data_IF_100806814613
#
_entry.id   IF_100806814613
#
_cell.length_a   1.000
_cell.length_b   1.000
_cell.length_c   1.000
_cell.angle_alpha   90.00
_cell.angle_beta   90.00
_cell.angle_gamma   90.00
#
_symmetry.space_group_name_H-M   'P 1'
#
loop_
_entity.id
_entity.type
_entity.pdbx_description
1 polymer ?
#
# COMPACT_ATOMS: atom_id res chain seq x y z
N UNK A 1 34.79 43.90 43.45
CA UNK A 1 34.55 42.80 42.21
C UNK A 1 33.59 42.30 42.32
N UNK A 2 33.06 42.67 41.51
CA UNK A 2 31.57 41.63 41.01
C UNK A 2 32.01 40.90 40.67
N UNK A 3 31.70 39.33 41.56
CA UNK A 3 31.62 38.07 40.80
C UNK A 3 30.34 37.58 40.12
N UNK A 4 30.11 37.43 38.87
CA UNK A 4 28.61 37.17 38.46
C UNK A 4 28.75 35.55 38.54
N UNK A 5 27.52 35.35 39.68
CA UNK A 5 27.40 33.68 38.88
C UNK A 5 26.84 33.38 37.99
N UNK A 6 27.58 32.40 37.10
CA UNK A 6 26.63 31.61 35.72
C UNK A 6 25.67 30.75 36.45
N UNK A 7 24.19 31.37 36.69
CA UNK A 7 23.78 29.91 36.39
C UNK A 7 23.18 29.58 34.88
N UNK A 8 23.81 28.18 34.87
CA UNK A 8 23.24 27.35 33.64
C UNK A 8 22.55 26.21 34.45
N UNK A 9 21.93 26.03 33.47
CA UNK A 9 20.95 24.70 33.09
C UNK A 9 19.19 25.01 34.14
N UNK A 10 18.28 24.91 32.88
CA UNK A 10 18.23 23.28 32.37
C UNK A 10 17.28 23.72 31.22
N UNK A 11 18.09 22.99 29.97
CA UNK A 11 17.29 22.93 28.65
C UNK A 11 17.28 21.30 28.40
N UNK A 12 16.90 20.66 29.45
CA UNK A 12 17.28 18.70 29.16
C UNK A 12 16.01 18.22 29.52
N UNK A 13 14.66 18.88 29.20
CA UNK A 13 13.45 18.04 29.68
C UNK A 13 12.56 18.11 28.98
N UNK A 14 12.59 18.89 27.28
CA UNK A 14 11.81 19.09 26.40
C UNK A 14 11.85 17.78 25.11
N UNK A 15 13.03 16.90 24.95
CA UNK A 15 13.39 16.22 24.07
C UNK A 15 12.93 15.02 24.47
N UNK A 16 12.08 14.24 25.34
CA UNK A 16 11.56 13.17 25.13
C UNK A 16 9.95 12.64 24.99
N UNK A 17 9.21 13.88 25.07
CA UNK A 17 8.08 13.86 24.76
C UNK A 17 7.27 13.27 23.30
N UNK A 18 7.93 13.91 22.41
CA UNK A 18 8.05 13.98 21.06
C UNK A 18 8.37 12.63 20.67
N UNK A 19 8.89 12.05 20.82
CA UNK A 19 9.37 10.44 19.57
C UNK A 19 7.86 9.55 19.71
N UNK A 20 6.92 9.61 20.47
CA UNK A 20 6.02 8.65 21.00
C UNK A 20 4.38 8.59 19.71
N UNK A 21 4.25 10.28 19.25
CA UNK A 21 3.39 10.41 18.32
C UNK A 21 4.18 10.19 16.67
N UNK A 22 3.91 8.97 16.34
CA UNK A 22 4.21 8.66 15.37
C UNK A 22 2.88 9.05 14.56
N UNK A 23 2.98 9.47 13.37
CA UNK A 23 2.12 10.11 12.97
C UNK A 23 0.85 9.06 12.64
N UNK A 24 -0.26 9.03 13.41
CA UNK A 24 -1.13 8.36 12.87
C UNK A 24 -1.95 8.19 11.42
N UNK A 25 -2.00 9.45 11.25
CA UNK A 25 -2.32 10.29 9.85
C UNK A 25 -2.19 9.14 8.60
N UNK A 26 -0.70 8.84 8.71
CA UNK A 26 -0.47 7.78 7.52
C UNK A 26 -1.19 6.51 7.28
N UNK A 27 -2.29 6.27 7.72
CA UNK A 27 -2.97 4.89 7.83
C UNK A 27 -4.46 5.20 6.82
N UNK A 28 -4.53 6.14 6.81
CA UNK A 28 -6.26 6.62 6.29
C UNK A 28 -6.28 5.99 5.06
N UNK A 29 -5.60 6.29 4.26
CA UNK A 29 -5.86 6.35 2.41
C UNK A 29 -6.25 5.04 2.14
N UNK A 30 -7.29 5.06 1.62
CA UNK A 30 -7.81 3.27 0.06
C UNK A 30 -6.20 3.11 -0.17
N UNK A 31 -5.99 2.08 0.05
CA UNK A 31 -4.97 1.50 -0.68
C UNK A 31 -5.14 0.05 -1.41
N UNK A 32 -4.42 0.45 -2.92
CA UNK A 32 -4.57 -0.79 -3.83
C UNK A 32 -3.21 -1.77 -4.02
N UNK A 33 -3.48 -3.32 -4.12
CA UNK A 33 -2.21 -4.30 -3.99
C UNK A 33 -2.98 -5.61 -5.01
N UNK A 34 -2.14 -5.87 -6.01
CA UNK A 34 -0.74 -5.20 -6.10
C UNK A 34 -0.69 -3.75 -6.84
N UNK A 35 0.29 -2.92 -6.96
CA UNK A 35 0.26 -1.85 -7.44
C UNK A 35 0.44 -1.98 -9.13
N UNK A 36 1.32 -2.43 -9.46
CA UNK A 36 0.79 -3.06 -10.45
C UNK A 36 0.62 -4.09 -11.72
N UNK A 37 0.53 -4.00 -12.81
CA UNK A 37 -0.42 -5.29 -13.80
C UNK A 37 0.24 -5.19 -15.07
N UNK A 38 0.38 -6.69 -15.34
CA UNK A 38 1.21 -6.47 -16.93
C UNK A 38 -0.55 -5.91 -17.84
N UNK A 39 -0.52 -5.59 -18.61
CA UNK A 39 -1.67 -5.32 -20.06
C UNK A 39 -2.24 -6.48 -20.82
N UNK A 40 -2.79 -7.06 -20.47
CA UNK A 40 -3.69 -7.69 -21.55
C UNK A 40 -3.94 -9.28 -20.35
N UNK A 41 -3.30 -9.01 -19.44
CA UNK A 41 -3.00 -9.94 -17.71
C UNK A 41 -4.20 -9.68 -16.94
N UNK A 42 -4.59 -11.35 -16.43
CA UNK A 42 -5.89 -10.89 -15.92
C UNK A 42 -5.70 -10.51 -14.02
N UNK A 43 -5.67 -9.90 -13.66
CA UNK A 43 -5.09 -9.22 -12.17
C UNK A 43 -5.94 -9.34 -11.44
N UNK A 44 -6.00 -10.04 -10.25
CA UNK A 44 -6.76 -9.29 -8.86
C UNK A 44 -6.11 -8.41 -8.07
N UNK A 45 -6.82 -7.23 -8.17
CA UNK A 45 -6.19 -6.19 -7.44
C UNK A 45 -6.97 -6.36 -6.27
N UNK A 46 -6.41 -6.06 -5.07
CA UNK A 46 -7.17 -5.77 -3.66
C UNK A 46 -7.15 -4.22 -3.33
N UNK A 47 -8.14 -3.42 -2.89
CA UNK A 47 -8.41 -2.45 -2.26
C UNK A 47 -8.32 -2.53 -0.89
N UNK A 48 -7.52 -1.79 0.40
CA UNK A 48 -7.57 -1.75 1.55
C UNK A 48 -8.38 -0.43 1.96
N UNK A 49 -8.47 -0.46 3.13
CA UNK A 49 -9.23 0.68 4.24
C UNK A 49 -8.86 0.34 5.65
N UNK A 50 -8.48 1.21 6.84
CA UNK A 50 -8.36 1.08 8.02
C UNK A 50 -9.29 1.65 8.68
N UNK A 51 -10.02 2.83 8.36
CA UNK A 51 -10.77 3.22 9.31
C UNK A 51 -12.18 4.38 8.19
N UNK A 52 -13.19 4.37 9.29
CA UNK A 52 -14.14 5.55 9.12
C UNK A 52 -14.12 6.90 8.75
N UNK A 53 -14.90 7.21 8.11
CA UNK A 53 -15.11 9.04 7.78
C UNK A 53 -15.39 9.55 8.46
N UNK A 54 -14.14 10.32 9.05
CA UNK A 54 -13.88 10.75 10.56
C UNK A 54 -14.37 9.95 11.50
N UNK A 55 -13.53 8.89 11.63
CA UNK A 55 -14.35 7.71 12.29
C UNK A 55 -15.43 7.24 12.88
N UNK A 56 -16.22 7.48 11.81
CA UNK A 56 -18.04 6.82 11.63
C UNK A 56 -17.89 5.75 10.85
N UNK A 57 -18.59 4.94 11.62
CA UNK A 57 -18.50 3.35 10.67
C UNK A 57 -18.86 3.26 9.37
N UNK A 58 -17.92 2.48 8.42
CA UNK A 58 -18.05 2.31 6.97
C UNK A 58 -19.28 1.75 6.70
N UNK A 59 -20.25 2.01 5.44
CA UNK A 59 -21.18 0.96 5.38
C UNK A 59 -21.44 1.01 3.95
N UNK A 60 -20.43 2.02 3.01
CA UNK A 60 -20.42 1.38 1.72
C UNK A 60 -19.06 1.62 1.06
N UNK A 61 -18.51 0.86 -0.34
CA UNK A 61 -17.10 1.55 -0.78
C UNK A 61 -17.52 1.44 -2.23
N UNK A 62 -17.45 2.45 -2.75
CA UNK A 62 -18.01 2.60 -4.39
C UNK A 62 -16.87 2.95 -5.10
N UNK A 63 -16.30 1.89 -6.06
CA UNK A 63 -15.00 2.02 -6.97
C UNK A 63 -15.94 2.12 -8.50
N UNK A 64 -15.33 3.85 -8.49
CA UNK A 64 -15.52 3.97 -9.83
C UNK A 64 -14.72 2.91 -11.28
N UNK A 65 -14.72 2.49 -12.00
CA UNK A 65 -13.98 1.64 -12.94
C UNK A 65 -14.04 3.07 -14.37
N UNK A 66 -12.22 2.95 -14.18
CA UNK A 66 -11.43 3.85 -15.40
C UNK A 66 -12.01 2.80 -17.01
N UNK A 67 -11.38 4.01 -17.45
CA UNK A 67 -12.11 3.20 -18.96
C UNK A 67 -10.72 2.58 -19.49
N UNK A 68 -10.36 1.90 -20.75
CA UNK A 68 -9.24 1.07 -21.24
C UNK A 68 -9.26 -0.48 -20.31
N UNK A 69 -9.77 -0.69 -19.73
CA UNK A 69 -10.07 -2.25 -19.05
C UNK A 69 -10.58 -2.87 -20.62
N UNK A 70 -9.75 -4.43 -20.54
CA UNK A 70 -10.77 -5.10 -21.30
C UNK A 70 -11.86 -6.06 -20.96
N UNK A 71 -11.28 -6.24 -19.20
CA UNK A 71 -12.34 -6.82 -18.67
C UNK A 71 -12.26 -6.68 -17.05
N UNK A 72 -13.35 -6.30 -16.36
CA UNK A 72 -13.47 -6.04 -14.89
C UNK A 72 -14.53 -6.86 -14.34
N UNK A 73 -14.21 -7.30 -13.47
CA UNK A 73 -15.11 -8.54 -12.47
C UNK A 73 -15.34 -8.28 -11.27
N UNK A 74 -16.20 -8.17 -10.48
CA UNK A 74 -15.79 -8.36 -8.58
C UNK A 74 -15.57 -9.23 -8.05
N UNK A 75 -14.92 -9.80 -7.23
CA UNK A 75 -14.38 -10.68 -6.65
C UNK A 75 -15.36 -11.11 -5.63
N UNK A 76 -16.48 -11.93 -5.31
CA UNK A 76 -16.64 -12.83 -4.73
C UNK A 76 -16.58 -12.50 -2.88
N UNK A 77 -17.20 -11.47 -1.96
CA UNK A 77 -16.72 -11.77 -0.71
C UNK A 77 -17.76 -12.16 0.21
N UNK A 78 -17.93 -12.93 1.16
CA UNK A 78 -18.30 -13.09 1.90
C UNK A 78 -19.64 -11.85 2.93
N UNK A 79 -18.78 -11.08 2.92
CA UNK A 79 -18.75 -10.14 3.95
C UNK A 79 -19.54 -9.03 3.53
N UNK A 80 -19.70 -9.07 2.29
CA UNK A 80 -20.81 -7.99 1.37
C UNK A 80 -21.52 -8.35 0.07
N UNK A 81 -22.81 -7.52 0.42
CA UNK A 81 -23.44 -7.36 -0.49
C UNK A 81 -23.13 -6.78 -1.99
N UNK A 82 -22.69 -6.89 -2.83
CA UNK A 82 -21.78 -6.51 -4.92
C UNK A 82 -23.14 -6.18 -5.43
N UNK A 83 -23.28 -4.82 -5.55
CA UNK A 83 -23.47 -4.09 -7.08
C UNK A 83 -22.94 -3.51 -7.85
N UNK A 84 -23.67 -3.84 -8.97
CA UNK A 84 -22.65 -3.09 -9.97
C UNK A 84 -23.57 -2.21 -10.80
N UNK A 85 -23.39 -1.03 -11.41
CA UNK A 85 -24.10 -0.57 -12.56
C UNK A 85 -22.76 -0.64 -13.80
N UNK A 86 -23.73 -0.37 -14.96
CA UNK A 86 -22.99 -0.71 -16.18
C UNK A 86 -23.50 0.73 -16.99
N UNK A 87 -22.53 1.07 -17.99
CA UNK A 87 -22.34 1.91 -19.09
C UNK A 87 -23.57 1.81 -20.31
N UNK A 88 -23.82 2.23 -21.62
CA UNK A 88 -24.38 1.99 -22.31
C UNK A 88 -23.34 0.98 -23.17
N UNK A 89 -23.68 0.03 -24.30
CA UNK A 89 -23.15 -0.80 -24.55
C UNK A 89 -22.33 -0.40 -25.69
N UNK A 90 -21.13 -1.05 -25.98
CA UNK A 90 -19.59 -0.78 -26.82
C UNK A 90 -20.58 -1.10 -28.27
N UNK A 91 -19.32 -1.07 -29.44
CA UNK A 91 -19.60 -0.90 -30.45
C UNK A 91 -20.03 -2.98 -31.03
N UNK A 92 -19.23 -3.75 -30.06
CA UNK A 92 -19.64 -4.72 -29.60
C UNK A 92 -20.07 -5.53 -28.84
N UNK A 93 -21.23 -4.76 -28.34
CA UNK A 93 -22.47 -5.11 -27.48
C UNK A 93 -22.12 -5.28 -26.33
N UNK A 94 -20.79 -4.83 -25.55
CA UNK A 94 -20.89 -5.41 -24.27
C UNK A 94 -20.92 -4.04 -23.43
N UNK A 95 -21.32 -3.91 -22.59
CA UNK A 95 -22.12 -2.93 -21.02
C UNK A 95 -20.87 -2.64 -20.35
N UNK A 96 -19.95 -2.06 -20.48
CA UNK A 96 -18.88 -2.26 -19.15
C UNK A 96 -19.42 -1.50 -18.25
N UNK A 97 -18.55 -2.58 -17.28
CA UNK A 97 -19.05 -1.88 -15.67
C UNK A 97 -18.41 -0.48 -15.56
N UNK A 98 -19.24 0.27 -14.73
CA UNK A 98 -18.77 1.89 -14.64
C UNK A 98 -18.68 1.83 -12.96
N UNK A 99 -19.39 0.74 -12.62
CA UNK A 99 -19.25 1.05 -10.77
C UNK A 99 -19.04 -0.05 -10.03
N UNK A 100 -18.62 -0.45 -9.46
CA UNK A 100 -19.29 -1.24 -8.54
C UNK A 100 -18.98 -1.16 -6.64
N UNK A 101 -19.82 -1.37 -6.16
CA UNK A 101 -20.30 -1.09 -4.89
C UNK A 101 -20.33 -2.36 -3.87
N UNK A 102 -19.63 -2.03 -3.09
CA UNK A 102 -19.65 -3.13 -1.65
C UNK A 102 -19.61 -2.48 -0.78
N UNK A 103 -21.33 -3.34 0.10
CA UNK A 103 -21.76 -2.70 0.95
C UNK A 103 -22.10 -4.25 2.07
N UNK A 104 -21.14 -3.50 3.54
CA UNK A 104 -20.68 -4.46 4.33
C UNK A 104 -21.89 -5.13 4.92
N UNK A 105 -22.23 -6.08 5.96
CA UNK A 105 -23.23 -6.90 5.73
C UNK A 105 -23.59 -6.41 7.29
N UNK A 106 -22.77 -5.47 8.34
CA UNK A 106 -22.88 -4.74 9.18
C UNK A 106 -22.00 -3.72 8.69
N UNK A 107 -22.32 -2.32 9.15
CA UNK A 107 -21.33 -1.13 9.45
C UNK A 107 -19.87 -1.83 10.04
N UNK A 108 -19.15 -1.28 9.12
CA UNK A 108 -17.34 -1.45 9.77
C UNK A 108 -16.91 -0.64 10.71
N UNK A 109 -16.95 -0.94 11.66
CA UNK A 109 -16.76 -0.10 12.80
C UNK A 109 -14.61 0.68 12.27
N UNK A 110 -14.88 2.03 12.58
CA UNK A 110 -13.77 2.48 12.53
C UNK A 110 -12.33 1.64 13.34
N UNK A 111 -11.11 1.95 12.75
CA UNK A 111 -9.91 0.65 13.04
C UNK A 111 -10.06 -0.50 12.36
N UNK A 112 -11.38 -0.93 12.24
CA UNK A 112 -11.19 -2.55 11.57
C UNK A 112 -10.70 -2.38 10.45
N UNK A 113 -9.81 -2.87 10.19
CA UNK A 113 -8.78 -3.51 8.67
C UNK A 113 -10.26 -4.27 7.20
N UNK A 114 -10.30 -3.63 6.40
CA UNK A 114 -11.03 -4.00 5.41
C UNK A 114 -10.99 -4.27 3.88
N UNK A 115 -10.83 -5.24 3.44
CA UNK A 115 -10.40 -5.76 1.88
C UNK A 115 -11.60 -6.02 0.98
N UNK A 116 -11.48 -5.41 -0.14
CA UNK A 116 -12.78 -6.17 -1.66
C UNK A 116 -11.79 -6.03 -2.63
N UNK A 117 -12.33 -6.48 -3.42
CA UNK A 117 -11.13 -7.05 -4.86
C UNK A 117 -11.80 -6.55 -5.93
N UNK A 118 -11.15 -6.44 -7.21
CA UNK A 118 -11.54 -6.55 -8.53
C UNK A 118 -10.86 -7.46 -9.33
N UNK A 119 -10.93 -8.56 -10.04
CA UNK A 119 -10.30 -8.79 -11.12
C UNK A 119 -10.72 -8.08 -12.12
N UNK A 120 -9.49 -7.58 -12.62
CA UNK A 120 -8.97 -7.00 -14.04
C UNK A 120 -8.18 -7.03 -15.27
N UNK A 121 -8.63 -6.88 -16.27
CA UNK A 121 -7.37 -6.70 -17.45
C UNK A 121 -7.12 -5.32 -17.90
N UNK A 122 -6.58 -4.98 -18.26
CA UNK A 122 -6.25 -3.39 -18.60
C UNK A 122 -5.91 -3.97 -19.75
N UNK A 123 -6.21 -2.61 -20.94
CA UNK A 123 -5.96 -3.32 -22.13
C UNK A 123 -4.21 -2.30 -22.72
N UNK A 124 -4.23 -2.66 -23.72
CA UNK A 124 -2.38 -2.16 -24.37
C UNK A 124 -2.84 -0.53 -24.27
N UNK A 125 -3.60 -0.25 -24.48
CA UNK A 125 -3.75 1.75 -24.31
C UNK A 125 -3.51 2.13 -23.54
N UNK A 126 -3.36 1.51 -21.92
CA UNK A 126 -3.16 1.49 -20.67
C UNK A 126 -1.25 1.66 -20.25
N UNK A 127 -1.13 1.05 -21.26
CA UNK A 127 1.03 0.54 -21.20
C UNK A 127 1.63 1.69 -21.06
N UNK A 128 2.21 1.56 -19.40
CA UNK A 128 2.83 2.87 -19.28
C UNK A 128 2.28 4.09 -18.49
N UNK A 129 0.62 3.65 -18.43
CA UNK A 129 0.30 4.91 -17.36
C UNK A 129 0.18 4.09 -16.28
N UNK A 130 -0.21 5.28 -15.19
CA UNK A 130 -0.72 5.07 -13.64
C UNK A 130 -2.77 5.07 -13.70
N UNK A 131 -3.15 4.27 -13.72
CA UNK A 131 -4.75 4.36 -13.45
C UNK A 131 -5.36 4.15 -12.15
N UNK A 132 -5.76 5.27 -11.99
CA UNK A 132 -6.35 6.17 -10.70
C UNK A 132 -7.98 5.36 -10.45
N UNK A 133 -8.15 4.34 -9.47
CA UNK A 133 -9.47 4.22 -9.12
C UNK A 133 -10.25 4.74 -7.83
N UNK A 134 -11.18 5.56 -8.40
CA UNK A 134 -11.80 6.85 -7.58
C UNK A 134 -12.59 5.79 -6.48
N UNK A 135 -12.56 6.01 -5.18
CA UNK A 135 -13.06 5.04 -4.18
C UNK A 135 -14.20 6.10 -3.46
N UNK A 136 -15.20 5.99 -3.30
CA UNK A 136 -16.46 6.96 -2.86
C UNK A 136 -16.32 5.81 -1.46
N UNK A 137 -15.91 5.86 -0.21
CA UNK A 137 -16.51 5.68 1.11
C UNK A 137 -17.11 6.33 1.65
N UNK A 138 -18.80 5.52 1.97
CA UNK A 138 -20.04 6.12 2.92
C UNK A 138 -19.39 5.74 3.90
N UNK A 139 -20.28 6.59 5.20
CA UNK A 139 -20.13 6.12 6.39
C UNK A 139 -21.66 6.41 7.18
N UNK A 140 -21.90 5.58 8.29
CA UNK A 140 -23.22 6.34 9.19
C UNK A 140 -23.02 7.66 9.11
N UNK A 141 -22.56 8.59 9.38
CA UNK A 141 -21.89 10.34 9.02
C UNK A 141 -21.44 10.28 8.52
N UNK A 142 -21.68 10.70 7.23
CA UNK A 142 -20.26 11.14 5.66
C UNK A 142 -20.04 10.38 4.89
N UNK A 143 -18.95 11.21 4.35
CA UNK A 143 -18.24 10.21 3.62
C UNK A 143 -17.41 10.98 2.79
N UNK A 144 -16.32 10.13 2.54
CA UNK A 144 -14.81 10.37 2.15
C UNK A 144 -14.77 10.37 0.37
N UNK A 145 -14.60 10.66 -0.33
CA UNK A 145 -13.91 10.75 -1.89
C UNK A 145 -12.78 10.88 -2.18
N UNK A 146 -12.21 9.27 -2.07
CA UNK A 146 -10.90 8.99 -2.19
C UNK A 146 -11.07 8.86 -3.67
N UNK A 147 -10.41 10.56 -4.77
CA UNK A 147 -10.88 10.72 -6.10
C UNK A 147 -9.51 11.59 -6.54
N UNK A 148 -8.87 12.19 -5.65
CA UNK A 148 -7.49 12.97 -5.58
C UNK A 148 -6.31 12.21 -6.61
N UNK A 149 -5.47 13.39 -6.81
CA UNK A 149 -4.45 12.93 -7.06
C UNK A 149 -3.41 11.95 -6.36
N UNK A 150 -3.54 10.44 -7.20
CA UNK A 150 -2.74 9.54 -6.67
C UNK A 150 -1.36 9.72 -5.70
N UNK A 151 -0.38 10.34 -6.98
CA UNK A 151 0.93 11.50 -6.01
C UNK A 151 0.83 12.56 -4.99
N UNK A 152 -0.38 13.07 -4.91
CA UNK A 152 -0.33 13.85 -3.48
C UNK A 152 -0.46 13.44 -2.42
N UNK A 153 0.65 13.54 -1.84
CA UNK A 153 1.18 12.93 -0.01
C UNK A 153 0.60 13.60 0.74
N UNK A 154 0.19 15.08 0.77
CA UNK A 154 -0.51 15.94 1.36
C UNK A 154 -0.53 16.23 2.57
N UNK A 155 -0.84 16.31 3.98
CA UNK A 155 -1.55 16.25 4.83
C UNK A 155 -2.98 16.65 4.87
N UNK A 156 -4.25 15.61 4.82
CA UNK A 156 -5.56 16.07 4.46
C UNK A 156 -5.47 15.61 3.04
N UNK A 157 -4.91 15.27 1.73
CA UNK A 157 -5.35 14.44 0.52
C UNK A 157 -6.18 13.46 0.46
N UNK A 158 -6.75 13.10 -0.34
CA UNK A 158 -8.06 11.73 -0.44
C UNK A 158 -7.33 11.23 -1.79
N UNK A 159 -5.71 10.69 -1.85
CA UNK A 159 -5.70 10.47 -3.38
C UNK A 159 -6.10 9.05 -3.52
N UNK A 160 -6.38 8.98 -4.79
CA UNK A 160 -7.41 7.70 -5.53
C UNK A 160 -6.32 6.62 -5.46
N UNK A 161 -6.90 5.09 -4.95
CA UNK A 161 -5.83 4.24 -5.16
C UNK A 161 -5.14 3.86 -6.93
N UNK A 162 -4.41 3.56 -6.67
CA UNK A 162 -3.94 3.78 -8.78
C UNK A 162 -2.96 2.55 -8.21
N UNK A 163 -2.88 1.90 -9.81
CA UNK A 163 -1.78 0.97 -10.61
C UNK A 163 -1.32 1.17 -11.17
N UNK A 164 0.32 0.78 -11.89
CA UNK A 164 0.79 1.44 -12.76
C UNK A 164 0.47 -0.31 -13.81
N UNK A 165 0.03 0.65 -15.11
CA UNK A 165 0.29 -0.42 -16.47
C UNK A 165 1.81 -0.88 -16.86
N UNK A 166 2.03 -2.39 -16.89
CA UNK A 166 3.37 -2.64 -17.11
C UNK A 166 3.20 -3.38 -19.01
N UNK A 167 3.81 -3.53 -19.67
CA UNK A 167 4.30 -4.45 -21.04
C UNK A 167 3.92 -5.81 -20.18
N UNK A 168 3.09 -6.11 -21.09
CA UNK A 168 2.60 -7.40 -21.43
C UNK A 168 3.75 -8.59 -21.05
N UNK A 169 3.58 -9.04 -20.32
CA UNK A 169 4.57 -10.58 -19.77
C UNK A 169 4.30 -11.64 -20.56
N UNK A 170 5.56 -12.09 -21.59
CA UNK A 170 5.35 -13.05 -22.60
C UNK A 170 5.41 -14.32 -22.39
N UNK A 171 4.96 -14.70 -20.74
CA UNK A 171 4.91 -16.23 -20.48
C UNK A 171 3.36 -16.60 -20.10
N UNK A 172 2.09 -15.79 -20.23
CA UNK A 172 1.03 -16.11 -20.48
C UNK A 172 0.30 -16.74 -21.85
N UNK A 173 1.27 -17.49 -22.63
CA UNK A 173 0.86 -18.03 -23.32
C UNK A 173 0.04 -19.05 -23.22
N UNK A 174 -1.14 -19.44 -22.96
CA UNK A 174 -2.40 -20.58 -23.62
C UNK A 174 -1.92 -21.41 -24.55
N UNK A 175 -0.70 -21.92 -24.55
CA UNK A 175 -0.35 -22.88 -25.62
C UNK A 175 -1.39 -24.12 -25.83
N UNK A 176 -1.95 -24.24 -26.96
CA UNK A 176 -1.84 -25.20 -27.15
C UNK A 176 -0.96 -25.59 -28.41
N UNK A 177 -0.14 -26.38 -28.16
CA UNK A 177 1.00 -27.10 -29.22
C UNK A 177 0.39 -28.37 -28.77
N UNK A 178 0.25 -29.14 -29.64
CA UNK A 178 0.72 -30.54 -29.86
C UNK A 178 1.98 -30.69 -29.97
N UNK A 179 2.05 -32.06 -29.04
CA UNK A 179 3.16 -32.57 -28.55
C UNK A 179 4.07 -33.22 -29.95
N UNK A 180 5.31 -32.54 -30.29
CA UNK A 180 6.62 -33.30 -31.20
C UNK A 180 7.72 -33.13 -30.22
N UNK A 181 8.16 -34.02 -29.74
CA UNK A 181 9.67 -34.36 -28.99
C UNK A 181 10.65 -34.50 -29.90
N UNK A 182 12.19 -33.76 -29.84
CA UNK A 182 13.67 -34.25 -29.99
C UNK A 182 14.13 -33.52 -29.07
N UNK A 183 15.20 -34.16 -28.50
CA UNK A 183 16.35 -34.08 -27.84
C UNK A 183 17.14 -33.33 -28.16
N UNK A 184 18.10 -32.44 -27.38
CA UNK A 184 19.50 -32.44 -27.22
C UNK A 184 19.86 -32.18 -25.76
N UNK A 185 20.78 -32.71 -25.54
CA UNK A 185 21.75 -32.61 -23.97
C UNK A 185 22.68 -31.42 -24.69
N UNK A 186 23.29 -30.46 -23.26
CA UNK A 186 24.05 -30.35 -22.41
C UNK A 186 24.25 -29.77 -21.66
N UNK A 187 25.08 -30.09 -20.74
CA UNK A 187 25.81 -29.37 -18.81
C UNK A 187 26.48 -28.32 -19.52
N UNK A 188 26.64 -27.36 -18.58
CA UNK A 188 27.36 -26.88 -17.81
C UNK A 188 26.93 -25.47 -16.94
N UNK A 189 26.91 -26.05 -15.63
CA UNK A 189 27.41 -25.55 -14.28
C UNK A 189 27.34 -24.07 -14.21
N UNK A 190 26.34 -23.77 -13.08
CA UNK A 190 26.26 -22.85 -12.22
C UNK A 190 27.40 -21.59 -12.08
N UNK A 191 26.43 -20.48 -11.89
CA UNK A 191 27.33 -19.45 -11.14
C UNK A 191 26.39 -18.91 -10.01
N UNK A 192 26.17 -19.00 -8.56
CA UNK A 192 25.25 -18.14 -7.87
C UNK A 192 25.95 -16.97 -7.40
N UNK A 193 24.61 -15.66 -8.55
CA UNK A 193 25.01 -14.28 -7.87
C UNK A 193 23.63 -14.23 -6.76
N UNK A 194 23.49 -14.66 -6.26
CA UNK A 194 22.86 -14.57 -4.86
C UNK A 194 23.66 -14.43 -3.69
N UNK A 195 24.05 -12.97 -2.84
CA UNK A 195 24.44 -12.77 -1.71
C UNK A 195 25.88 -11.38 -1.58
N UNK A 196 25.86 -10.45 -2.58
CA UNK A 196 26.36 -9.18 -2.13
C UNK A 196 26.21 -8.11 -1.37
N UNK A 197 24.25 -8.18 -1.37
CA UNK A 197 23.60 -6.90 -0.51
C UNK A 197 22.98 -7.30 0.52
N UNK A 198 22.85 -8.65 0.90
CA UNK A 198 22.75 -8.59 1.77
C UNK A 198 23.83 -8.95 2.81
N UNK A 199 25.01 -8.83 3.05
CA UNK A 199 26.20 -9.30 3.64
C UNK A 199 26.35 -7.40 3.99
N UNK A 200 26.38 -6.58 3.18
CA UNK A 200 26.68 -5.16 3.58
C UNK A 200 25.09 -5.06 4.47
N UNK A 201 24.38 -5.03 4.57
CA UNK A 201 23.24 -4.88 4.85
C UNK A 201 23.19 -5.50 6.43
N UNK A 202 24.04 -6.58 6.79
CA UNK A 202 23.86 -7.37 7.84
C UNK A 202 24.93 -6.73 8.65
N UNK A 203 26.04 -6.46 7.95
CA UNK A 203 27.29 -5.58 8.73
C UNK A 203 26.95 -4.86 8.87
N UNK A 204 26.20 -3.42 8.64
CA UNK A 204 25.76 -2.46 8.72
C UNK A 204 24.58 -2.39 10.05
N UNK A 205 23.73 -3.24 9.93
CA UNK A 205 22.90 -3.55 10.98
C UNK A 205 23.19 -4.20 12.56
N UNK A 206 24.43 -5.55 12.26
CA UNK A 206 25.14 -5.73 13.42
C UNK A 206 25.77 -4.46 14.30
N UNK A 207 26.38 -3.70 13.44
CA UNK A 207 27.37 -3.03 13.76
C UNK A 207 26.54 -1.22 14.59
N UNK A 208 25.43 -1.16 14.20
CA UNK A 208 24.83 -0.18 14.44
C UNK A 208 24.47 -0.86 15.81
N UNK A 209 23.82 -1.40 16.37
CA UNK A 209 23.22 -2.11 17.24
C UNK A 209 24.57 -2.53 18.60
N UNK A 210 26.01 -2.75 18.29
CA UNK A 210 26.90 -2.68 18.84
C UNK A 210 27.18 -1.29 19.43
N UNK A 211 27.16 -0.14 18.65
CA UNK A 211 27.45 1.23 18.89
C UNK A 211 26.35 1.63 19.71
N UNK A 212 25.11 1.33 19.27
CA UNK A 212 24.00 1.83 20.65
C UNK A 212 23.80 1.16 21.60
N UNK A 213 23.83 -0.27 22.10
CA UNK A 213 23.97 -0.56 23.21
C UNK A 213 25.44 -0.33 24.19
N UNK A 214 26.60 -0.05 23.49
CA UNK A 214 27.62 0.96 24.11
C UNK A 214 27.40 2.15 24.61
N UNK A 215 26.47 3.17 23.69
CA UNK A 215 26.07 4.15 24.15
C UNK A 215 25.11 4.62 25.52
N UNK A 216 23.99 3.27 25.56
CA UNK A 216 23.25 3.00 26.72
C UNK A 216 23.89 2.41 27.89
N UNK A 217 25.30 1.82 27.61
CA UNK A 217 25.88 1.22 28.78
C UNK A 217 26.57 2.40 29.18
N UNK A 218 27.02 3.37 28.44
CA UNK A 218 28.01 4.84 28.95
C UNK A 218 27.04 5.88 29.26
N UNK A 219 26.13 5.57 28.95
CA UNK A 219 24.37 6.48 29.89
C UNK A 219 24.46 6.47 30.91
N UNK A 220 23.78 4.81 31.27
CA UNK A 220 23.61 4.30 32.49
C UNK A 220 24.54 4.74 33.59
N UNK A 221 26.44 4.32 33.12
CA UNK A 221 27.21 4.58 34.14
C UNK A 221 27.74 5.96 33.99
N UNK A 222 27.04 6.83 33.85
CA UNK A 222 27.10 8.61 33.84
C UNK A 222 26.38 9.01 34.71
N UNK A 223 24.95 8.47 34.80
CA UNK A 223 24.20 8.21 35.35
C UNK A 223 24.17 7.91 37.00
N UNK A 224 25.00 7.13 37.01
CA UNK A 224 25.20 6.06 38.26
C UNK A 224 26.46 6.75 38.77
N UNK A 225 27.08 7.78 38.41
CA UNK A 225 28.03 8.51 39.38
C UNK A 225 27.53 9.38 40.85
N UNK A 226 28.03 8.58 41.90
CA UNK A 226 27.51 9.31 43.19
C UNK A 226 27.70 10.39 43.74
N UNK A 227 26.94 11.45 43.70
CA UNK A 227 27.22 13.07 44.23
C UNK A 227 28.17 12.31 45.85
N UNK A 228 29.47 12.58 45.89
CA UNK A 228 30.41 11.95 46.89
C UNK A 228 31.37 13.56 46.89
N UNK A 229 30.76 13.80 48.40
CA UNK A 229 31.20 14.71 49.21
C UNK A 229 32.05 16.31 49.38
#
# INVERSE_FOLDING_TARGET
MRTHTKLVLPALLLGAGFALAAPLAASAHVHVTPGETPAGSATVIEFSSGHGCDGSPTTAYTVTIPEGFDSVAPVLNGAYDISETRGAANADGVEPIETVTYTPTAPITDGYYSTFSLRVTPGEDLVGETVAFPVLQTCVTGSTDWSGDPADESEGSTPAPAIVVSEATEDDGHGHAAAETEESDEHAEASSDVSTVDTAARVLGVSGLVVGAVGVVIAVLARRKPAGK
#
